data_IF_812842874338
#
_entry.id   IF_812842874338
#
_cell.length_a   1.000
_cell.length_b   1.000
_cell.length_c   1.000
_cell.angle_alpha   90.00
_cell.angle_beta   90.00
_cell.angle_gamma   90.00
#
_symmetry.space_group_name_H-M   'P 1'
#
loop_
_entity.id
_entity.type
_entity.pdbx_description
1 polymer ?
#
# COMPACT_ATOMS: atom_id res chain seq x y z
N UNK A 1 -1.05 -8.68 8.67
CA UNK A 1 -2.21 -7.59 8.46
C UNK A 1 -1.46 -6.37 8.92
N UNK A 2 -1.67 -5.49 8.16
CA UNK A 2 -0.79 -4.03 9.10
C UNK A 2 -1.25 -3.05 9.93
N UNK A 3 -2.80 -4.07 10.68
CA UNK A 3 -3.34 -2.92 11.81
C UNK A 3 -3.34 -1.58 11.25
N UNK A 4 -3.77 -1.12 10.28
CA UNK A 4 -4.53 0.37 9.81
C UNK A 4 -6.05 0.83 9.51
N UNK A 5 -6.10 1.65 9.46
CA UNK A 5 -7.91 1.62 9.33
C UNK A 5 -8.37 1.03 7.85
N UNK A 6 -10.23 0.66 7.97
CA UNK A 6 -10.18 -0.06 6.77
C UNK A 6 -11.22 0.93 6.44
N UNK A 7 -11.12 0.84 4.92
CA UNK A 7 -12.24 1.77 3.71
C UNK A 7 -13.58 1.20 4.48
N UNK A 8 -13.89 -0.17 4.61
CA UNK A 8 -15.41 -0.78 4.66
C UNK A 8 -15.18 -1.29 6.03
N UNK A 9 -16.69 -1.53 6.12
CA UNK A 9 -16.98 -2.44 7.63
C UNK A 9 -16.78 -3.74 7.31
N UNK A 10 -16.60 -4.51 8.58
CA UNK A 10 -16.44 -6.25 8.27
C UNK A 10 -16.82 -6.79 7.73
N UNK A 11 -18.54 -6.53 7.84
CA UNK A 11 -19.83 -7.10 7.55
C UNK A 11 -19.86 -7.28 5.74
N UNK A 12 -18.77 -6.25 5.12
CA UNK A 12 -18.83 -6.35 3.53
C UNK A 12 -17.25 -6.96 3.16
N UNK A 13 -16.68 -8.06 3.12
CA UNK A 13 -15.30 -9.11 2.75
C UNK A 13 -15.86 -9.31 1.61
N UNK A 14 -16.03 -8.72 0.46
CA UNK A 14 -15.46 -9.42 -0.67
C UNK A 14 -14.38 -9.49 -1.13
N UNK A 15 -13.92 -10.10 -2.17
CA UNK A 15 -12.46 -10.67 -2.89
C UNK A 15 -11.96 -9.50 -2.75
N UNK A 16 -12.22 -8.22 -3.10
CA UNK A 16 -11.51 -7.00 -3.29
C UNK A 16 -11.42 -6.30 -1.78
N UNK A 17 -10.13 -5.54 -1.43
CA UNK A 17 -10.48 -4.80 -0.56
C UNK A 17 -9.06 -3.60 -0.81
N UNK A 18 -9.71 -2.56 -0.39
CA UNK A 18 -8.54 -1.31 -0.17
C UNK A 18 -7.81 -1.45 1.29
N UNK A 19 -6.48 -1.60 1.19
CA UNK A 19 -6.21 -1.29 2.56
C UNK A 19 -5.00 -0.26 2.68
N UNK A 20 -5.06 0.88 3.61
CA UNK A 20 -4.08 1.74 4.27
C UNK A 20 -2.90 1.51 3.61
N UNK A 21 -2.05 2.35 3.32
CA UNK A 21 -0.42 1.76 3.84
C UNK A 21 -0.18 2.48 4.50
N UNK A 22 0.72 1.94 5.53
CA UNK A 22 1.91 2.17 6.98
C UNK A 22 2.50 3.49 6.85
N UNK A 23 1.90 4.72 6.27
CA UNK A 23 2.51 6.06 6.26
C UNK A 23 2.49 6.64 7.37
N UNK A 24 3.69 6.87 8.13
CA UNK A 24 3.66 7.75 9.87
C UNK A 24 4.02 9.10 9.51
N UNK A 25 3.89 9.73 8.32
CA UNK A 25 4.21 10.96 8.45
C UNK A 25 3.90 12.20 8.35
N UNK A 26 3.77 12.61 9.55
CA UNK A 26 2.56 13.66 10.13
C UNK A 26 3.26 15.04 9.24
N UNK A 27 3.89 15.33 8.21
CA UNK A 27 4.76 16.74 7.84
C UNK A 27 3.75 16.59 6.76
N UNK A 28 3.07 15.69 5.63
CA UNK A 28 2.51 15.62 4.27
C UNK A 28 1.20 15.53 4.32
N UNK A 29 0.46 16.47 4.64
CA UNK A 29 -0.78 17.23 4.63
C UNK A 29 -1.89 16.18 3.83
N UNK A 30 -1.09 15.59 2.46
CA UNK A 30 -2.05 15.23 1.33
C UNK A 30 -1.44 14.54 0.22
N UNK A 31 -1.76 12.75 -0.14
CA UNK A 31 -0.80 12.86 -1.33
C UNK A 31 -1.98 13.14 -2.36
N UNK A 32 -1.01 12.80 -3.54
CA UNK A 32 -1.66 12.99 -4.86
C UNK A 32 -2.19 11.81 -5.48
N UNK A 33 -2.57 11.76 -6.88
CA UNK A 33 -2.68 10.93 -7.64
C UNK A 33 -1.09 10.04 -7.91
N UNK A 34 -0.51 11.26 -8.45
CA UNK A 34 0.96 11.47 -8.95
C UNK A 34 1.51 10.07 -8.25
N UNK A 35 1.68 10.59 -6.66
CA UNK A 35 2.21 9.58 -5.62
C UNK A 35 1.61 8.14 -5.54
N UNK A 36 0.60 7.78 -5.73
CA UNK A 36 0.22 6.28 -5.91
C UNK A 36 0.97 6.05 -7.29
N UNK A 37 0.97 6.53 -8.47
CA UNK A 37 1.54 6.09 -9.50
C UNK A 37 2.50 6.04 -9.11
N UNK A 38 3.80 6.74 -8.73
CA UNK A 38 5.05 6.05 -8.17
C UNK A 38 5.24 5.00 -7.53
N UNK A 39 4.54 4.74 -6.16
CA UNK A 39 4.37 3.40 -5.59
C UNK A 39 4.03 2.49 -6.46
N UNK A 40 3.32 2.37 -7.29
CA UNK A 40 2.51 1.43 -8.25
C UNK A 40 3.76 1.47 -9.56
N UNK A 41 4.68 2.13 -10.07
CA UNK A 41 5.27 1.44 -11.27
C UNK A 41 6.95 1.42 -10.51
N UNK A 42 7.41 1.41 -8.70
CA UNK A 42 8.28 1.10 -8.08
C UNK A 42 7.81 -0.40 -7.52
N UNK A 43 6.47 -0.71 -7.17
CA UNK A 43 6.42 -1.98 -7.06
C UNK A 43 6.68 -2.77 -8.05
N UNK A 44 5.90 -2.52 -9.04
CA UNK A 44 6.63 -2.91 -10.83
C UNK A 44 7.52 -3.38 -11.00
N UNK A 45 8.43 -2.36 -11.28
CA UNK A 45 9.64 -2.31 -11.72
C UNK A 45 11.09 -3.09 -10.42
N UNK A 46 10.88 -2.85 -9.13
CA UNK A 46 11.93 -3.24 -8.29
C UNK A 46 11.26 -5.01 -7.54
N UNK A 47 10.08 -4.89 -7.29
CA UNK A 47 9.78 -6.38 -6.79
C UNK A 47 9.04 -6.89 -7.84
N UNK A 48 8.95 -6.99 -8.80
CA UNK A 48 7.69 -7.36 -10.19
C UNK A 48 6.28 -7.37 -9.35
N UNK A 49 5.77 -6.63 -8.94
CA UNK A 49 4.66 -7.06 -7.87
C UNK A 49 3.49 -5.96 -9.32
N UNK A 50 1.98 -6.70 -9.64
CA UNK A 50 1.19 -5.50 -10.23
C UNK A 50 -0.06 -5.42 -9.49
N UNK A 51 0.13 -4.23 -8.84
CA UNK A 51 -1.34 -4.44 -7.84
C UNK A 51 -1.64 -2.08 -8.07
N UNK A 52 -3.03 -2.18 -8.29
CA UNK A 52 -3.11 -0.47 -7.80
C UNK A 52 -3.23 0.41 -6.95
N UNK A 53 -2.47 0.84 -6.62
CA UNK A 53 -2.61 1.96 -5.67
C UNK A 53 -3.65 3.06 -5.79
N UNK A 54 -3.89 3.62 -5.00
CA UNK A 54 -5.33 4.77 -5.29
C UNK A 54 -4.81 5.76 -4.35
N UNK A 55 -5.36 6.86 -4.44
CA UNK A 55 -5.23 7.69 -3.52
C UNK A 55 -6.23 8.39 -3.59
N UNK A 56 -6.95 8.30 -1.96
CA UNK A 56 -8.36 8.36 -1.84
C UNK A 56 -8.59 9.33 -0.49
N UNK A 57 -8.63 10.42 -0.75
CA UNK A 57 -9.18 11.05 0.14
C UNK A 57 -7.40 12.30 0.88
N UNK A 58 -6.82 11.66 -0.14
CA UNK A 58 -5.46 12.43 0.19
C UNK A 58 -4.48 11.15 0.98
N UNK A 59 -4.82 9.73 1.03
CA UNK A 59 -4.25 8.74 1.73
C UNK A 59 -3.98 7.67 0.43
N UNK A 60 -3.43 7.15 0.55
CA UNK A 60 -2.64 5.73 -0.30
C UNK A 60 -3.25 4.72 0.30
N UNK A 61 -3.86 3.83 -0.95
CA UNK A 61 -4.63 2.75 -0.51
C UNK A 61 -3.60 1.45 -1.17
N UNK A 62 -3.25 0.30 -1.49
CA UNK A 62 -3.48 -0.88 -1.88
C UNK A 62 -4.89 -1.23 -2.27
N UNK A 63 -5.18 -1.83 -3.29
CA UNK A 63 -6.37 -2.94 -3.78
C UNK A 63 -5.93 -4.40 -3.86
N UNK A 64 -6.15 -4.69 -3.23
CA UNK A 64 -5.97 -5.73 -3.06
C UNK A 64 -7.21 -6.48 -3.83
N UNK A 65 -7.05 -7.62 -4.34
CA UNK A 65 -8.29 -8.93 -5.07
C UNK A 65 -7.64 -10.19 -5.11
N UNK A 66 -8.23 -10.72 -4.44
CA UNK A 66 -7.93 -12.17 -3.76
C UNK A 66 -8.68 -12.99 -4.83
N UNK A 67 -7.91 -13.26 -6.17
CA UNK A 67 -8.48 -14.62 -6.85
C UNK A 67 -8.22 -15.86 -6.51
N UNK A 68 -8.70 -16.89 -6.82
CA UNK A 68 -8.39 -18.27 -6.70
C UNK A 68 -6.94 -18.81 -7.20
N UNK A 69 -5.91 -18.11 -7.47
CA UNK A 69 -4.85 -18.34 -8.42
C UNK A 69 -3.48 -17.66 -7.62
N UNK A 70 -4.23 -16.72 -6.10
CA UNK A 70 -3.20 -16.17 -5.12
C UNK A 70 -2.87 -16.91 -4.26
N UNK A 71 -1.59 -17.14 -3.98
CA UNK A 71 -1.32 -17.75 -2.98
C UNK A 71 -0.78 -16.74 -1.57
N UNK A 72 -0.69 -17.41 -0.17
CA UNK A 72 -0.52 -16.30 1.01
C UNK A 72 0.39 -15.74 0.58
N UNK A 73 1.48 -16.26 0.58
CA UNK A 73 2.98 -16.05 0.27
C UNK A 73 2.77 -14.85 -0.51
N UNK A 74 2.71 -14.13 -1.84
CA UNK A 74 2.43 -13.65 -2.78
C UNK A 74 1.70 -12.12 -1.70
N UNK A 75 0.66 -12.53 -0.79
CA UNK A 75 0.44 -11.14 -0.03
C UNK A 75 1.38 -10.91 0.71
N UNK A 76 2.14 -11.47 0.91
CA UNK A 76 3.19 -11.41 2.04
C UNK A 76 4.85 -10.80 1.40
N UNK A 77 4.61 -11.30 0.11
CA UNK A 77 5.81 -10.42 -0.18
C UNK A 77 5.29 -8.98 -0.69
N UNK A 78 4.05 -8.81 -1.19
CA UNK A 78 3.32 -7.40 -1.42
C UNK A 78 3.81 -6.62 -0.01
N UNK A 79 3.13 -7.25 1.09
CA UNK A 79 3.81 -7.41 2.92
C UNK A 79 5.14 -6.31 2.90
N UNK A 80 5.87 -7.28 2.34
CA UNK A 80 7.47 -6.68 2.30
C UNK A 80 7.65 -5.71 1.69
N UNK A 81 7.62 -5.32 0.53
CA UNK A 81 7.53 -4.33 -1.13
C UNK A 81 7.03 -3.26 -0.44
N UNK A 82 5.89 -2.93 0.03
CA UNK A 82 5.14 -1.88 0.66
C UNK A 82 5.83 -1.26 2.00
N UNK A 83 6.04 -2.00 2.84
CA UNK A 83 7.18 -1.61 4.14
C UNK A 83 8.49 -1.03 3.30
N UNK A 84 9.04 -1.49 2.90
CA UNK A 84 10.25 -1.10 2.12
C UNK A 84 10.33 0.25 1.45
N UNK A 85 9.14 0.03 0.18
CA UNK A 85 9.20 1.34 -0.44
C UNK A 85 8.73 2.37 0.92
N UNK A 86 7.72 2.36 1.74
CA UNK A 86 7.76 3.05 2.44
C UNK A 86 8.34 3.75 3.67
N UNK A 87 9.20 2.84 4.24
CA UNK A 87 10.48 3.39 4.82
C UNK A 87 11.19 4.29 4.11
N UNK A 88 12.03 3.28 3.11
CA UNK A 88 12.86 4.36 2.18
C UNK A 88 12.12 5.96 1.94
N UNK A 89 11.08 5.98 1.31
CA UNK A 89 10.29 7.53 1.10
C UNK A 89 10.09 8.12 2.26
N UNK A 90 9.49 7.89 3.10
CA UNK A 90 8.93 8.36 4.12
C UNK A 90 9.49 8.16 5.81
N UNK A 91 10.29 7.06 5.94
CA UNK A 91 10.66 7.12 7.08
C UNK A 91 11.35 7.86 7.37
N UNK A 92 11.76 8.68 8.56
CA UNK A 92 12.99 9.70 9.45
C UNK A 92 14.09 9.24 8.80
N UNK A 93 14.70 10.17 7.85
CA UNK A 93 15.92 9.68 7.88
C UNK A 93 16.68 10.07 9.43
N UNK A 94 17.25 9.19 10.68
CA UNK A 94 18.07 9.16 11.28
C UNK A 94 19.41 9.83 10.57
N UNK A 95 19.41 11.12 11.02
CA UNK A 95 20.70 12.28 11.05
C UNK A 95 21.81 11.37 11.72
N UNK A 96 23.02 10.85 11.20
CA UNK A 96 23.47 10.33 12.09
C UNK A 96 23.95 10.97 13.60
#
# INVERSE_FOLDING_TARGET
MWNTSKLTSDDISGPMRCIKLPIYNDNKSSFKYDDAEIIQNQLYHDFNIEVPIKNIDGNLYVRISAHIYNYIEQYEELGYAIIEIVRNRYGKQENC
#
